data_IF_583695937982
#
_entry.id   IF_583695937982
#
_cell.length_a   1.000
_cell.length_b   1.000
_cell.length_c   1.000
_cell.angle_alpha   90.00
_cell.angle_beta   90.00
_cell.angle_gamma   90.00
#
_symmetry.space_group_name_H-M   'P 1'
#
loop_
_entity.id
_entity.type
_entity.pdbx_description
1 polymer ?
#
# COMPACT_ATOMS: atom_id res chain seq x y z
N UNK A 1 -4.19 -12.19 -13.86
CA UNK A 1 -4.79 -11.15 -13.78
C UNK A 1 -4.48 -9.61 -12.47
N UNK A 2 -4.24 -10.59 -11.11
CA UNK A 2 -4.03 -9.46 -10.66
C UNK A 2 -2.11 -8.62 -10.22
N UNK A 3 -1.42 -9.65 -10.76
CA UNK A 3 -0.12 -9.41 -10.21
C UNK A 3 0.26 -8.19 -11.73
N UNK A 4 -0.13 -8.51 -12.73
CA UNK A 4 0.03 -7.43 -13.63
C UNK A 4 -1.03 -6.17 -13.11
N UNK A 5 -1.66 -6.11 -12.74
CA UNK A 5 -2.34 -4.49 -12.16
C UNK A 5 -1.55 -3.71 -10.92
N UNK A 6 -1.02 -5.02 -10.10
CA UNK A 6 0.22 -4.54 -8.96
C UNK A 6 1.15 -4.17 -9.48
N UNK A 7 1.95 -4.63 -10.61
CA UNK A 7 3.28 -4.01 -11.00
C UNK A 7 2.74 -2.55 -12.82
N UNK A 8 1.64 -2.44 -12.26
CA UNK A 8 1.55 -1.19 -13.16
C UNK A 8 0.77 0.11 -12.05
N UNK A 9 0.37 -0.64 -11.25
CA UNK A 9 0.46 0.30 -9.84
C UNK A 9 1.69 0.89 -9.07
N UNK A 10 2.37 -0.23 -8.95
CA UNK A 10 3.70 -0.03 -8.19
C UNK A 10 4.45 1.27 -9.20
N UNK A 11 4.90 0.66 -10.23
CA UNK A 11 5.10 1.73 -11.36
C UNK A 11 4.33 3.41 -11.35
N UNK A 12 3.53 3.26 -12.07
CA UNK A 12 2.54 4.65 -11.58
C UNK A 12 3.08 5.55 -10.25
N UNK A 13 2.77 4.80 -9.25
CA UNK A 13 3.08 5.49 -7.74
C UNK A 13 4.35 6.01 -7.75
N UNK A 14 5.43 5.02 -8.21
CA UNK A 14 7.07 5.61 -8.07
C UNK A 14 7.16 6.82 -8.94
N UNK A 15 6.65 6.94 -10.24
CA UNK A 15 6.46 8.07 -11.43
C UNK A 15 6.17 9.09 -10.36
N UNK A 16 4.51 9.01 -9.16
CA UNK A 16 4.22 10.00 -9.02
C UNK A 16 4.89 10.68 -7.86
N UNK A 17 5.63 9.52 -6.97
CA UNK A 17 6.26 9.92 -6.01
C UNK A 17 7.99 10.06 -6.14
N UNK A 18 8.19 9.78 -7.16
CA UNK A 18 10.05 9.84 -7.34
C UNK A 18 10.78 10.62 -6.68
N UNK A 19 10.69 11.79 -6.02
CA UNK A 19 11.49 13.02 -5.76
C UNK A 19 10.93 13.12 -3.97
N UNK A 20 10.17 12.11 -3.55
CA UNK A 20 9.36 12.15 -2.67
C UNK A 20 9.56 10.82 -1.53
N UNK A 21 9.18 10.94 -0.12
CA UNK A 21 9.41 9.73 0.77
C UNK A 21 7.60 9.53 1.57
N UNK A 22 7.13 8.70 0.45
CA UNK A 22 5.73 8.35 0.94
C UNK A 22 6.44 7.81 2.16
N UNK A 23 4.69 7.74 2.68
CA UNK A 23 4.75 6.25 4.11
C UNK A 23 3.39 6.06 3.80
N UNK A 24 3.88 4.32 3.15
CA UNK A 24 2.54 3.50 3.13
C UNK A 24 1.37 3.01 4.69
N UNK A 25 0.69 3.99 4.30
CA UNK A 25 -0.30 3.15 5.78
C UNK A 25 -1.78 2.12 5.07
N UNK A 26 -1.27 0.83 5.78
CA UNK A 26 -2.08 -0.26 5.42
C UNK A 26 -2.87 -0.81 6.59
N UNK A 27 -4.14 -0.95 6.72
CA UNK A 27 -5.42 -1.46 7.52
C UNK A 27 -4.96 -2.89 7.28
N UNK A 28 -4.89 -3.64 8.44
CA UNK A 28 -4.85 -4.85 8.67
C UNK A 28 -6.45 -5.30 8.73
N UNK A 29 -6.27 -6.41 8.93
CA UNK A 29 -5.44 -7.39 8.55
C UNK A 29 -5.18 -8.26 6.97
N UNK A 30 -6.40 -7.56 6.31
CA UNK A 30 -6.32 -8.12 5.12
C UNK A 30 -5.63 -7.69 3.92
N UNK A 31 -4.85 -6.60 4.14
CA UNK A 31 -4.09 -6.22 3.13
C UNK A 31 -2.52 -6.42 3.15
N UNK A 32 -1.91 -7.36 4.21
CA UNK A 32 -1.00 -7.95 4.43
C UNK A 32 -0.21 -7.79 2.74
N UNK A 33 -0.81 -9.35 2.18
CA UNK A 33 0.14 -9.29 1.06
C UNK A 33 -0.14 -8.80 -0.20
N UNK A 34 -1.03 -8.17 -0.46
CA UNK A 34 -0.93 -6.83 -1.17
C UNK A 34 -0.29 -5.80 -1.25
N UNK A 35 0.18 -5.60 -0.14
CA UNK A 35 1.21 -4.09 0.54
C UNK A 35 2.56 -4.96 0.25
N UNK A 36 2.61 -6.34 0.54
CA UNK A 36 3.55 -6.79 0.45
C UNK A 36 4.01 -6.76 -1.48
N UNK A 37 2.93 -7.28 -1.95
CA UNK A 37 3.50 -7.36 -3.63
C UNK A 37 3.31 -5.97 -4.34
N UNK A 38 2.54 -5.19 -3.42
CA UNK A 38 2.90 -3.53 -4.31
C UNK A 38 4.34 -3.19 -4.14
N UNK A 39 4.90 -3.36 -2.88
CA UNK A 39 5.93 -2.33 -2.20
C UNK A 39 7.34 -3.28 -2.91
N UNK A 40 7.40 -4.72 -3.42
CA UNK A 40 8.06 -5.19 -4.90
C UNK A 40 8.08 -4.58 -5.69
N UNK A 41 6.87 -3.87 -6.64
CA UNK A 41 6.96 -3.51 -8.06
C UNK A 41 7.25 -1.69 -7.45
N UNK A 42 7.80 -1.24 -6.46
CA UNK A 42 7.92 0.10 -6.28
C UNK A 42 9.20 0.38 -6.40
N UNK A 43 10.02 1.13 -7.27
CA UNK A 43 11.03 1.62 -7.74
C UNK A 43 11.55 2.99 -6.75
N UNK A 44 11.05 3.31 -5.85
CA UNK A 44 11.17 4.52 -4.65
C UNK A 44 11.46 3.82 -3.54
N UNK A 45 12.18 4.71 -2.10
CA UNK A 45 12.30 4.37 -1.28
C UNK A 45 10.78 4.65 -0.57
N UNK A 46 10.26 3.76 0.25
CA UNK A 46 9.02 3.89 0.92
C UNK A 46 9.47 3.44 2.32
N UNK A 47 8.62 4.18 3.40
CA UNK A 47 8.17 3.56 4.45
C UNK A 47 6.98 3.07 5.04
N UNK A 48 6.75 1.86 5.35
CA UNK A 48 5.52 1.15 5.66
C UNK A 48 4.75 1.54 7.58
N UNK A 49 3.79 1.47 7.02
CA UNK A 49 3.13 1.92 8.24
C UNK A 49 1.48 0.64 8.27
N UNK A 50 1.08 0.69 9.70
CA UNK A 50 0.03 -0.05 9.65
C UNK A 50 -0.87 0.38 10.65
N UNK A 51 -2.33 0.30 10.27
CA UNK A 51 -3.57 0.73 11.18
C UNK A 51 -3.84 -0.37 11.46
N UNK A 52 -4.55 -0.59 12.97
CA UNK A 52 -5.55 -1.53 12.86
C UNK A 52 -6.94 -0.93 13.17
N UNK A 53 -8.19 -0.69 12.81
CA UNK A 53 -9.35 -0.46 12.59
C UNK A 53 -10.46 -1.34 13.51
N UNK A 54 -10.80 -0.68 14.54
CA UNK A 54 -11.74 -1.71 15.33
C UNK A 54 -13.17 -0.97 14.56
N UNK A 55 -14.00 -1.89 14.07
CA UNK A 55 -15.75 -1.79 13.93
C UNK A 55 -16.04 -1.62 15.42
N UNK A 56 -16.34 -0.59 15.28
CA UNK A 56 -17.47 -0.17 16.94
C UNK A 56 -18.86 -0.30 16.74
N UNK A 57 -20.17 -1.80 16.53
CA UNK A 57 -21.30 -1.39 16.31
C UNK A 57 -21.90 -0.94 16.96
N UNK A 58 -23.01 0.25 16.60
CA UNK A 58 -23.57 1.02 17.58
C UNK A 58 -23.79 2.41 18.13
N UNK A 59 -22.98 2.75 16.88
CA UNK A 59 -22.70 4.46 16.94
C UNK A 59 -23.41 4.86 15.74
N UNK A 60 -24.34 4.78 15.41
CA UNK A 60 -25.60 5.90 14.26
C UNK A 60 -26.69 6.29 15.03
#
# INVERSE_FOLDING_TARGET
>A
MIRNRVKELGRQISEDYRDKHPILISVLKGTMYFIADLTREMDIPVNIDFMSIGVYPGIT
#
